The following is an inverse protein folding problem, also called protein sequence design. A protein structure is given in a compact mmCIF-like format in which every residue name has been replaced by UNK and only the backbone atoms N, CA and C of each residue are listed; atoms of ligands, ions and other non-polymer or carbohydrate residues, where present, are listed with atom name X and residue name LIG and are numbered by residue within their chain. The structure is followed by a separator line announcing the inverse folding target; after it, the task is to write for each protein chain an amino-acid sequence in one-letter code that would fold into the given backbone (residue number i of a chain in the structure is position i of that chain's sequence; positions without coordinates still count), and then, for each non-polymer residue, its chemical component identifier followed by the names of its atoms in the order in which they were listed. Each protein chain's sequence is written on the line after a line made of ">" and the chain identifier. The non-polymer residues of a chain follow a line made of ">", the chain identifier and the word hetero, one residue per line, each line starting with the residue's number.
data_IF_359332270372
#
_entry.id   IF_359332270372
#
_cell.length_a   1.000
_cell.length_b   1.000
_cell.length_c   1.000
_cell.angle_alpha   90.00
_cell.angle_beta   90.00
_cell.angle_gamma   90.00
#
_symmetry.space_group_name_H-M   'P 1'
#
loop_
_entity.id
_entity.type
_entity.pdbx_description
1 polymer ?
#
# COMPACT_ATOMS: atom_id res chain seq x y z
N UNK A 1 -48.15 -0.30 3.27
CA UNK A 1 -48.23 0.79 4.01
C UNK A 1 -47.68 1.89 3.25
N UNK A 2 -48.32 2.89 2.82
CA UNK A 2 -48.38 4.12 2.37
C UNK A 2 -47.59 5.47 3.59
N UNK A 3 -46.99 5.87 2.92
CA UNK A 3 -46.60 7.04 3.50
C UNK A 3 -47.16 8.35 3.37
N UNK A 4 -48.33 8.58 3.95
CA UNK A 4 -49.10 10.14 4.00
C UNK A 4 -48.64 11.23 4.80
N UNK A 5 -48.29 12.53 4.36
CA UNK A 5 -48.65 13.06 5.39
C UNK A 5 -49.85 13.55 5.59
N UNK A 6 -50.06 13.89 7.03
CA UNK A 6 -51.78 14.09 7.72
C UNK A 6 -51.88 14.04 9.21
N UNK A 7 -52.77 13.91 9.74
CA UNK A 7 -52.83 14.26 11.07
C UNK A 7 -52.67 12.64 12.00
N UNK A 8 -51.96 12.74 12.91
CA UNK A 8 -51.96 10.96 13.42
C UNK A 8 -53.35 11.07 14.21
N UNK A 9 -53.78 9.93 13.99
CA UNK A 9 -55.15 9.23 14.92
C UNK A 9 -54.80 7.73 15.28
N UNK A 10 -55.31 7.07 16.29
CA UNK A 10 -55.49 5.82 16.41
C UNK A 10 -55.60 5.06 15.25
N UNK A 11 -55.14 5.02 14.18
CA UNK A 11 -54.64 4.45 12.95
C UNK A 11 -53.62 4.75 12.10
N UNK A 12 -53.39 5.97 12.53
CA UNK A 12 -52.01 6.38 11.76
C UNK A 12 -51.33 6.91 12.41
N UNK A 13 -50.10 6.04 12.62
CA UNK A 13 -48.88 6.76 13.35
C UNK A 13 -48.30 7.21 12.56
N UNK A 14 -47.87 8.79 12.70
CA UNK A 14 -47.26 9.72 12.76
C UNK A 14 -45.43 9.22 12.82
N UNK A 15 -44.47 9.13 11.72
CA UNK A 15 -42.93 9.42 12.02
C UNK A 15 -42.68 11.04 12.16
N UNK A 16 -41.80 11.15 13.31
CA UNK A 16 -41.33 12.88 13.05
C UNK A 16 -40.51 12.92 12.13
N UNK A 17 -40.35 13.70 11.80
CA UNK A 17 -39.44 14.18 10.26
C UNK A 17 -37.92 14.00 10.92
N UNK A 18 -37.39 13.79 10.15
CA UNK A 18 -36.21 13.45 10.73
C UNK A 18 -35.04 15.11 10.56
N UNK A 19 -34.01 14.37 11.42
CA UNK A 19 -32.59 16.14 12.04
C UNK A 19 -32.52 16.62 10.47
N UNK A 20 -32.37 17.73 10.26
CA UNK A 20 -31.81 18.48 8.93
C UNK A 20 -30.46 17.57 8.92
N UNK A 21 -30.10 16.90 7.48
CA UNK A 21 -29.12 16.08 7.31
C UNK A 21 -29.39 14.40 7.11
N UNK A 22 -30.70 13.98 7.75
CA UNK A 22 -31.11 12.75 7.73
C UNK A 22 -31.95 12.24 6.82
N UNK A 23 -32.21 11.76 6.50
CA UNK A 23 -33.56 11.19 6.03
C UNK A 23 -33.80 9.68 6.23
N UNK A 24 -35.61 9.40 6.17
CA UNK A 24 -36.26 8.41 6.26
C UNK A 24 -36.24 7.82 5.03
N UNK A 25 -35.79 6.08 5.53
CA UNK A 25 -35.20 5.17 4.37
C UNK A 25 -35.95 4.01 5.01
N UNK A 26 -36.36 2.92 4.05
CA UNK A 26 -36.84 2.01 4.09
C UNK A 26 -35.60 0.91 3.74
N UNK A 27 -35.28 -0.09 4.65
CA UNK A 27 -34.38 -1.24 4.17
C UNK A 27 -34.65 -2.51 3.66
N UNK A 28 -34.05 -2.63 2.23
CA UNK A 28 -34.51 -4.17 2.06
C UNK A 28 -32.73 -5.01 1.69
N UNK A 29 -33.10 -6.12 2.06
CA UNK A 29 -31.81 -7.09 2.00
C UNK A 29 -31.79 -8.07 1.34
N UNK A 30 -30.54 -8.54 0.61
CA UNK A 30 -30.91 -9.96 -0.30
C UNK A 30 -31.17 -9.89 -1.48
N UNK A 31 -32.44 -10.95 -2.03
CA UNK A 31 -32.96 -10.51 -3.30
C UNK A 31 -33.99 -9.42 -3.04
N UNK A 32 -34.09 -9.05 -2.07
CA UNK A 32 -35.04 -7.47 -1.60
C UNK A 32 -34.64 -6.51 -1.98
N UNK A 33 -33.52 -6.60 -1.81
CA UNK A 33 -32.40 -5.14 -2.96
C UNK A 33 -32.90 -4.93 -3.95
N UNK A 34 -33.25 -6.34 -4.90
CA UNK A 34 -33.34 -6.33 -6.21
C UNK A 34 -34.25 -5.77 -6.63
N UNK A 35 -35.39 -5.99 -5.98
CA UNK A 35 -36.60 -4.96 -5.83
C UNK A 35 -36.38 -3.66 -6.30
N UNK A 36 -37.52 -2.78 -7.40
CA UNK A 36 -37.50 -1.43 -7.30
C UNK A 36 -38.10 -0.83 -6.42
N UNK A 37 -37.64 0.49 -5.60
CA UNK A 37 -38.28 1.39 -4.81
C UNK A 37 -39.94 1.85 -4.72
N UNK A 38 -40.66 1.18 -3.71
CA UNK A 38 -42.07 2.04 -3.74
C UNK A 38 -42.15 3.53 -4.61
N UNK A 39 -43.28 3.70 -4.94
CA UNK A 39 -43.34 5.32 -5.21
C UNK A 39 -43.04 5.84 -4.17
N UNK A 40 -43.60 6.06 -2.92
CA UNK A 40 -43.39 7.27 -2.16
C UNK A 40 -42.01 7.06 -1.33
N UNK A 41 -41.13 6.53 -1.71
CA UNK A 41 -39.55 6.16 -1.37
C UNK A 41 -38.65 6.00 -2.43
N UNK A 42 -39.17 7.09 -3.59
CA UNK A 42 -38.42 6.51 -4.94
C UNK A 42 -36.98 7.07 -5.22
N UNK A 43 -36.34 7.11 -4.11
CA UNK A 43 -34.44 7.82 -3.92
C UNK A 43 -34.29 6.39 -3.75
N UNK A 44 -33.45 5.61 -4.65
CA UNK A 44 -33.03 4.67 -4.67
C UNK A 44 -31.21 4.28 -4.04
N UNK A 45 -30.91 4.56 -3.08
CA UNK A 45 -29.62 3.78 -2.97
C UNK A 45 -28.94 2.32 -2.57
N UNK A 46 -28.19 1.65 -3.43
CA UNK A 46 -27.64 0.88 -3.35
C UNK A 46 -26.41 0.40 -2.79
N UNK A 47 -26.11 -0.55 -1.95
CA UNK A 47 -24.63 -0.93 -1.34
C UNK A 47 -24.53 -2.22 -1.04
N UNK A 48 -23.92 -2.67 0.29
CA UNK A 48 -23.75 -3.97 0.59
C UNK A 48 -23.46 -4.08 2.44
N UNK A 49 -24.06 -5.23 3.16
CA UNK A 49 -24.05 -5.10 4.45
C UNK A 49 -22.94 -6.26 4.44
N UNK A 50 -22.20 -6.09 6.24
CA UNK A 50 -20.75 -6.86 5.97
C UNK A 50 -20.25 -6.84 4.76
N UNK A 51 -19.80 -5.71 5.18
CA UNK A 51 -18.57 -5.23 4.32
C UNK A 51 -17.16 -5.31 4.74
N UNK A 52 -15.80 -6.64 4.21
CA UNK A 52 -14.78 -6.19 5.08
C UNK A 52 -13.51 -5.72 4.31
N UNK A 53 -12.97 -5.15 4.90
CA UNK A 53 -11.74 -4.93 4.08
C UNK A 53 -10.50 -6.29 4.07
N UNK A 54 -10.07 -6.17 3.08
CA UNK A 54 -10.19 -7.45 2.95
C UNK A 54 -8.63 -7.38 1.70
N UNK A 55 -8.31 -5.91 0.85
CA UNK A 55 -7.83 -5.30 0.25
C UNK A 55 -6.31 -5.23 0.95
N UNK A 56 -5.22 -5.66 0.33
CA UNK A 56 -4.12 -5.74 0.92
C UNK A 56 -3.07 -4.66 0.13
N UNK A 57 -2.09 -4.40 1.13
CA UNK A 57 -0.89 -3.59 0.11
C UNK A 57 0.33 -4.59 -0.32
N UNK A 58 0.53 -4.09 -1.60
CA UNK A 58 1.79 -5.10 -2.16
C UNK A 58 3.10 -5.17 -1.47
N UNK A 59 3.34 -6.11 -1.79
CA UNK A 59 5.09 -6.34 -0.89
C UNK A 59 5.90 -5.19 -1.38
N UNK A 60 6.49 -4.16 -0.30
CA UNK A 60 7.31 -3.68 -0.55
C UNK A 60 8.72 -4.38 -1.43
N UNK A 61 9.20 -3.22 -2.05
CA UNK A 61 10.17 -4.10 -2.96
C UNK A 61 10.96 -2.77 -3.14
N UNK A 62 12.14 -2.83 -3.07
CA UNK A 62 13.64 -1.76 -3.71
C UNK A 62 14.03 -2.21 -5.06
N UNK A 63 14.29 -1.23 -5.90
CA UNK A 63 14.87 -1.30 -7.43
C UNK A 63 16.73 -1.66 -6.97
N UNK A 64 17.05 -1.94 -8.20
CA UNK A 64 18.22 -1.99 -8.27
C UNK A 64 19.07 -0.69 -7.72
N UNK A 65 20.32 -0.97 -6.23
CA UNK A 65 20.75 0.39 -5.72
C UNK A 65 21.43 0.64 -6.71
N UNK A 66 21.28 2.12 -6.26
CA UNK A 66 21.75 3.77 -7.20
C UNK A 66 22.88 4.45 -6.57
N UNK A 67 23.63 4.67 -7.26
CA UNK A 67 24.53 6.20 -6.47
C UNK A 67 25.87 5.13 -5.21
N UNK A 68 25.63 3.99 -4.72
CA UNK A 68 26.58 3.66 -4.44
C UNK A 68 27.85 3.26 -4.64
N UNK A 69 28.95 3.53 -3.24
CA UNK A 69 29.99 3.43 -3.81
C UNK A 69 31.46 2.93 -2.89
N UNK A 70 32.19 2.42 -3.07
CA UNK A 70 33.28 1.77 -1.94
C UNK A 70 34.51 1.52 -2.72
N UNK A 71 35.62 1.81 -1.98
CA UNK A 71 36.90 1.72 -1.93
C UNK A 71 37.53 0.93 -0.95
N UNK A 72 38.16 -0.16 -1.71
CA UNK A 72 38.66 -1.43 -1.13
C UNK A 72 40.29 -1.31 -1.62
N UNK A 73 41.01 -0.96 -0.10
CA UNK A 73 42.51 -1.53 -0.28
C UNK A 73 42.81 -2.83 0.20
N UNK A 74 43.70 -3.32 -1.15
CA UNK A 74 44.07 -5.07 -1.29
C UNK A 74 45.57 -4.77 -1.15
N UNK A 75 45.92 -5.53 -0.48
CA UNK A 75 47.46 -5.56 -0.34
C UNK A 75 47.91 -7.21 -0.25
N UNK A 76 49.64 -7.93 -0.60
CA UNK A 76 50.17 -8.35 -0.38
C UNK A 76 50.93 -8.87 0.38
N UNK A 77 51.44 -9.90 1.03
CA UNK A 77 52.97 -9.46 2.19
C UNK A 77 53.55 -11.04 1.62
N UNK A 78 54.99 -11.04 2.17
CA UNK A 78 55.61 -12.01 1.85
C UNK A 78 55.55 -12.95 3.29
N UNK A 79 55.15 -12.10 4.34
CA UNK A 79 54.66 -12.94 5.83
C UNK A 79 53.43 -13.16 6.45
N UNK A 80 53.29 -14.25 7.15
CA UNK A 80 51.80 -14.38 7.34
C UNK A 80 51.01 -13.40 8.35
N UNK A 81 52.23 -12.34 9.06
CA UNK A 81 51.81 -11.26 9.95
C UNK A 81 50.89 -9.94 9.24
N UNK A 82 51.12 -9.91 7.85
CA UNK A 82 51.08 -8.79 7.39
C UNK A 82 51.77 -7.44 7.40
N UNK A 83 52.86 -8.00 7.86
CA UNK A 83 53.87 -6.94 8.28
C UNK A 83 55.45 -6.69 7.00
N UNK A 84 55.10 -7.21 5.82
CA UNK A 84 56.35 -7.01 4.80
C UNK A 84 55.35 -7.12 3.51
N UNK A 85 55.16 -5.95 2.87
CA UNK A 85 54.03 -5.58 1.74
C UNK A 85 54.97 -5.95 0.57
N UNK A 86 54.38 -6.41 -0.20
CA UNK A 86 55.34 -6.72 -1.46
C UNK A 86 53.92 -6.05 -2.53
N UNK A 87 52.88 -5.72 -2.83
CA UNK A 87 52.21 -5.07 -3.66
C UNK A 87 50.80 -4.70 -2.62
N UNK A 88 50.45 -3.46 -3.25
CA UNK A 88 48.67 -3.07 -2.79
C UNK A 88 48.48 -2.27 -3.98
N UNK A 89 47.08 -2.15 -4.15
CA UNK A 89 46.06 -0.88 -4.80
C UNK A 89 45.04 -1.02 -4.29
N UNK A 90 44.05 0.18 -4.37
CA UNK A 90 43.05 0.31 -4.43
C UNK A 90 42.00 0.31 -5.54
N UNK A 91 41.08 -0.42 -5.03
CA UNK A 91 39.62 -0.93 -5.54
C UNK A 91 38.76 0.24 -5.44
N UNK A 92 38.20 1.49 -6.63
CA UNK A 92 37.00 1.54 -6.34
C UNK A 92 36.35 0.93 -6.90
N UNK A 93 34.77 0.70 -6.92
CA UNK A 93 33.48 0.42 -6.84
C UNK A 93 33.16 0.81 -8.26
N UNK A 94 33.54 1.55 -8.82
CA UNK A 94 33.17 2.15 -9.87
C UNK A 94 34.04 1.79 -11.49
N UNK A 95 35.43 1.00 -11.22
CA UNK A 95 36.25 0.20 -11.97
C UNK A 95 36.16 -1.04 -12.20
N UNK A 96 37.06 -1.83 -13.45
CA UNK A 96 36.41 -2.78 -13.71
C UNK A 96 37.76 -3.73 -12.64
N UNK A 97 37.94 -5.07 -12.90
CA UNK A 97 39.38 -5.93 -12.14
C UNK A 97 40.42 -5.10 -12.85
N UNK A 98 41.28 -4.85 -11.80
CA UNK A 98 42.64 -4.32 -11.78
C UNK A 98 43.54 -5.95 -11.45
N UNK A 99 44.97 -6.09 -12.20
CA UNK A 99 45.78 -6.90 -12.15
C UNK A 99 47.29 -6.20 -11.59
N UNK A 100 48.09 -6.76 -10.69
CA UNK A 100 49.15 -6.02 -10.88
C UNK A 100 50.17 -7.18 -10.75
N UNK A 101 51.11 -7.08 -12.02
CA UNK A 101 52.62 -7.62 -11.91
C UNK A 101 53.09 -8.10 -10.58
N UNK A 102 53.70 -9.16 -10.28
CA UNK A 102 54.74 -8.78 -8.93
C UNK A 102 55.82 -9.77 -10.12
N UNK A 103 57.62 -8.97 -9.95
CA UNK A 103 58.51 -10.07 -10.37
C UNK A 103 58.58 -11.28 -9.87
N UNK A 104 58.83 -12.13 -10.58
CA UNK A 104 59.40 -13.34 -11.06
C UNK A 104 60.14 -13.75 -9.74
N UNK A 105 59.64 -15.19 -9.05
CA UNK A 105 60.10 -15.49 -7.46
C UNK A 105 59.56 -14.26 -6.28
N UNK A 106 59.03 -13.81 -6.40
CA UNK A 106 57.97 -13.35 -5.18
C UNK A 106 57.24 -13.67 -4.08
N UNK A 107 58.07 -13.86 -3.04
CA UNK A 107 57.46 -14.93 -1.98
C UNK A 107 56.16 -13.92 -1.35
N UNK A 108 54.78 -14.86 -1.68
CA UNK A 108 53.82 -14.20 -0.86
C UNK A 108 53.14 -15.03 0.43
N UNK A 109 52.68 -14.42 1.27
CA UNK A 109 52.01 -15.72 2.40
C UNK A 109 51.53 -14.66 2.88
N UNK A 110 50.49 -14.04 2.76
CA UNK A 110 49.26 -13.71 3.11
C UNK A 110 49.07 -12.30 2.69
N UNK A 111 47.39 -11.79 2.80
CA UNK A 111 46.44 -11.21 1.54
C UNK A 111 45.67 -9.90 2.75
N UNK A 112 45.77 -8.65 2.39
CA UNK A 112 44.84 -8.25 3.16
C UNK A 112 43.59 -7.70 2.58
N UNK A 113 42.60 -7.14 2.54
CA UNK A 113 41.27 -6.39 1.74
C UNK A 113 40.84 -5.30 2.79
N UNK A 114 41.18 -4.08 2.92
CA UNK A 114 40.41 -3.44 4.18
C UNK A 114 39.90 -2.24 3.29
N UNK A 115 38.35 -2.07 4.00
CA UNK A 115 37.17 -1.12 3.35
C UNK A 115 37.90 0.46 3.51
N UNK A 116 38.35 1.34 2.97
CA UNK A 116 38.87 2.79 3.10
C UNK A 116 37.85 3.47 3.10
N UNK A 117 36.55 3.41 2.15
CA UNK A 117 35.53 4.02 2.06
C UNK A 117 34.81 3.28 1.71
N UNK A 118 33.15 3.72 2.40
CA UNK A 118 32.33 3.16 1.94
C UNK A 118 31.09 4.27 1.76
N UNK A 119 30.01 4.69 0.87
CA UNK A 119 28.62 5.11 0.50
C UNK A 119 27.93 4.29 0.09
N UNK A 120 26.89 4.66 0.73
CA UNK A 120 25.16 3.63 1.31
C UNK A 120 24.81 4.08 -0.05
N UNK A 121 24.47 3.23 -1.52
CA UNK A 121 23.52 3.64 -2.41
C UNK A 121 22.10 3.56 -2.30
N UNK A 122 21.33 4.23 -2.53
CA UNK A 122 19.65 4.47 -2.40
C UNK A 122 19.12 3.41 -3.60
N UNK A 123 17.51 3.22 -3.63
CA UNK A 123 16.91 3.14 -4.06
C UNK A 123 16.14 3.02 -4.43
N UNK A 124 14.96 2.97 -5.67
CA UNK A 124 14.07 3.48 -5.66
C UNK A 124 13.09 2.80 -4.84
N UNK A 125 11.79 3.02 -4.34
CA UNK A 125 11.05 2.26 -3.74
C UNK A 125 9.65 1.50 -4.74
N UNK A 126 9.45 0.64 -4.67
CA UNK A 126 8.37 -0.13 -5.46
C UNK A 126 7.02 -0.80 -4.07
N UNK A 127 6.10 -1.10 -4.48
CA UNK A 127 5.42 -2.23 -3.99
C UNK A 127 4.22 -0.64 -3.49
N UNK A 128 3.49 -1.52 -2.09
CA UNK A 128 2.36 -0.72 -1.85
C UNK A 128 1.01 -0.28 -2.27
N UNK A 129 1.04 -0.63 -3.54
CA UNK A 129 -0.24 -0.53 -4.37
C UNK A 129 -0.97 -1.34 -3.91
N UNK A 130 -2.47 -1.29 -3.45
CA UNK A 130 -3.95 -1.87 -3.10
C UNK A 130 -4.01 -2.66 -4.01
N UNK A 131 -3.87 -4.09 -3.39
CA UNK A 131 -4.15 -5.10 -4.37
C UNK A 131 -5.59 -5.96 -3.53
N UNK A 132 -6.55 -6.51 -4.71
CA UNK A 132 -7.79 -6.81 -4.60
C UNK A 132 -9.30 -6.19 -4.72
N UNK A 133 -9.86 -6.59 -3.91
CA UNK A 133 -11.36 -5.77 -3.38
C UNK A 133 -11.65 -6.18 -2.00
N UNK A 134 -12.77 -5.11 -1.56
CA UNK A 134 -13.16 -5.42 0.05
C UNK A 134 -13.96 -6.66 -0.53
N UNK A 135 -14.13 -7.52 0.21
CA UNK A 135 -15.55 -8.65 0.54
C UNK A 135 -16.91 -7.87 0.68
N UNK A 136 -17.88 -8.58 0.16
CA UNK A 136 -19.39 -7.36 0.15
C UNK A 136 -19.96 -8.67 0.89
N UNK A 137 -20.31 -8.87 1.90
CA UNK A 137 -21.39 -9.93 1.89
C UNK A 137 -22.64 -10.16 1.43
N UNK A 138 -23.72 -8.99 1.24
CA UNK A 138 -25.09 -9.52 1.23
C UNK A 138 -25.58 -7.85 0.71
N UNK A 139 -26.24 -7.90 0.00
CA UNK A 139 -26.51 -6.69 -1.23
C UNK A 139 -27.72 -5.98 -0.28
N UNK A 140 -27.42 -4.50 -0.10
CA UNK A 140 -28.54 -4.12 0.44
C UNK A 140 -29.23 -2.91 0.01
N UNK A 141 -30.42 -2.35 -0.47
CA UNK A 141 -30.66 -1.17 -1.16
C UNK A 141 -31.36 -0.30 -0.08
N UNK A 142 -31.36 1.18 0.29
CA UNK A 142 -32.32 2.22 0.76
C UNK A 142 -32.86 2.72 -0.18
N UNK A 143 -34.45 2.67 0.31
CA UNK A 143 -35.15 3.27 -0.78
C UNK A 143 -35.90 4.33 0.41
N UNK A 144 -35.51 5.88 0.32
CA UNK A 144 -35.35 6.77 0.93
C UNK A 144 -36.84 7.39 0.22
N UNK A 145 -37.23 7.86 1.23
CA UNK A 145 -38.70 9.48 1.08
C UNK A 145 -37.47 10.91 0.20
N UNK A 146 -38.32 11.12 -0.89
CA UNK A 146 -37.56 12.30 -1.48
C UNK A 146 -37.50 13.61 -0.18
N UNK A 147 -36.71 14.51 -0.81
CA UNK A 147 -36.70 15.87 0.52
C UNK A 147 -37.92 16.70 -0.19
N UNK A 148 -38.36 16.91 1.39
CA UNK A 148 -39.57 17.14 0.95
C UNK A 148 -39.20 19.13 0.57
N UNK A 149 -39.39 19.47 -0.96
CA UNK A 149 -39.47 20.66 -1.19
C UNK A 149 -40.58 21.26 -0.37
N UNK A 150 -39.95 22.73 0.62
CA UNK A 150 -40.76 23.44 1.52
C UNK A 150 -42.16 23.63 -0.07
N UNK A 151 -43.87 24.04 0.43
CA UNK A 151 -43.93 25.15 -0.21
C UNK A 151 -43.80 26.41 -0.48
N UNK A 152 -44.15 26.84 -1.90
CA UNK A 152 -43.73 28.01 -2.47
C UNK A 152 -44.38 29.31 -1.57
#
# INVERSE_FOLDING_TARGET
>A
MAASVGACDLVNICILPPPSGYRLCRVAYGLGALLSCPKDWSERHDGWIQVEEQRVCSACNCGPPQGGFCEVQAKVYADNACGSERGGLILPSSEGPKCVDLPIGTALASQTAEVLFSETGTCEPGGGEVIGAPYTGMPVTYCCVPELAPPP
#
